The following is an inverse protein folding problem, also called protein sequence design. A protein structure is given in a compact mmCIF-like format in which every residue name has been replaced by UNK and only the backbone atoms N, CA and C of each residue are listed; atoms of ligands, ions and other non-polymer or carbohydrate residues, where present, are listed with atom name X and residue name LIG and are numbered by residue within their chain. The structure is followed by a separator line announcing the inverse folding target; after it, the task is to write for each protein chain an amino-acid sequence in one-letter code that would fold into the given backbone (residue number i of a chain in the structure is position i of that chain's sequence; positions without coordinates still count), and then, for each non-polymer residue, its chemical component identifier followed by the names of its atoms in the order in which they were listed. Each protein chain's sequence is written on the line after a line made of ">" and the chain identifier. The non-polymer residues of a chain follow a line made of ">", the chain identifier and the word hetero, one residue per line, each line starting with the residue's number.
data_IF_309141358545
#
_entry.id   IF_309141358545
#
_cell.length_a   1.000
_cell.length_b   1.000
_cell.length_c   1.000
_cell.angle_alpha   90.00
_cell.angle_beta   90.00
_cell.angle_gamma   90.00
#
_symmetry.space_group_name_H-M   'P 1'
#
loop_
_entity.id
_entity.type
_entity.pdbx_description
1 polymer ?
#
# COMPACT_ATOMS: atom_id res chain seq x y z
N UNK A 1 1.60 -0.97 -3.14
CA UNK A 1 0.42 -1.21 -2.06
C UNK A 1 -0.03 0.20 -1.77
N UNK A 2 -1.21 0.16 -1.53
CA UNK A 2 -1.51 1.79 -0.95
C UNK A 2 -1.38 1.74 0.98
N UNK A 3 -0.97 3.32 1.48
CA UNK A 3 -1.10 3.29 2.68
C UNK A 3 -1.03 4.55 2.87
N UNK A 4 -2.38 4.98 3.84
CA UNK A 4 -2.58 5.83 4.44
C UNK A 4 -2.64 6.31 5.58
N UNK A 5 -2.44 7.51 6.15
CA UNK A 5 -1.78 7.70 7.79
C UNK A 5 -2.40 9.45 7.76
N UNK A 6 -3.76 9.34 9.01
CA UNK A 6 -4.28 10.19 8.86
C UNK A 6 -3.33 10.59 10.58
N UNK A 7 -3.28 12.27 10.70
CA UNK A 7 -2.24 12.68 12.06
C UNK A 7 -3.19 13.26 13.00
N UNK A 8 -3.21 13.40 13.98
CA UNK A 8 -4.49 14.19 14.84
C UNK A 8 -3.83 15.72 14.90
N UNK A 9 -4.94 16.13 14.78
CA UNK A 9 -4.15 18.01 14.83
C UNK A 9 -4.17 18.55 13.17
N UNK A 10 -3.97 17.88 12.35
CA UNK A 10 -3.97 17.93 11.54
C UNK A 10 -5.00 17.52 9.95
N UNK A 11 -5.33 18.34 9.17
CA UNK A 11 -6.25 18.11 8.12
C UNK A 11 -6.04 17.01 6.58
N UNK A 12 -4.41 17.19 7.02
CA UNK A 12 -3.63 16.46 5.98
C UNK A 12 -3.54 14.99 6.23
N UNK A 13 -3.69 14.01 5.17
CA UNK A 13 -3.15 12.96 5.40
C UNK A 13 -1.98 12.17 4.51
N UNK A 14 -1.05 11.41 4.97
CA UNK A 14 0.13 11.08 4.45
C UNK A 14 -0.19 9.61 3.67
N UNK A 15 -0.62 9.80 2.22
CA UNK A 15 -0.77 8.63 1.18
C UNK A 15 0.60 8.00 0.48
N UNK A 16 1.12 7.34 0.30
CA UNK A 16 2.15 6.38 -0.50
C UNK A 16 2.11 5.09 -0.78
N UNK A 17 2.88 4.88 -1.70
CA UNK A 17 2.85 3.49 -2.27
C UNK A 17 3.99 2.78 -1.46
N UNK A 18 3.56 1.71 -1.14
CA UNK A 18 4.87 0.54 -0.48
C UNK A 18 4.92 -0.36 -1.12
N UNK A 19 6.06 -1.00 -1.34
CA UNK A 19 6.38 -2.53 -1.66
C UNK A 19 6.47 -3.24 -0.87
N UNK A 20 5.85 -3.29 0.40
CA UNK A 20 5.68 -3.91 2.01
C UNK A 20 4.52 -4.78 1.24
N UNK A 21 3.96 -5.98 2.17
CA UNK A 21 2.87 -6.38 1.78
C UNK A 21 2.09 -5.85 3.02
N UNK A 22 0.66 -6.62 3.23
CA UNK A 22 -0.13 -5.69 4.08
C UNK A 22 0.38 -6.20 5.61
N UNK A 23 0.70 -7.31 5.32
CA UNK A 23 1.07 -8.07 7.08
C UNK A 23 2.57 -7.22 7.32
N UNK A 24 3.64 -7.11 6.84
CA UNK A 24 4.54 -6.04 7.00
C UNK A 24 3.72 -4.80 7.76
N UNK A 25 3.32 -3.75 6.78
CA UNK A 25 2.51 -2.72 7.46
C UNK A 25 2.03 -2.87 8.51
N UNK A 26 0.73 -3.61 8.34
CA UNK A 26 0.40 -3.59 9.51
C UNK A 26 1.28 -4.38 10.99
N UNK A 27 1.62 -4.97 10.85
CA UNK A 27 2.99 -5.23 12.09
C UNK A 27 4.45 -4.40 12.58
N UNK A 28 4.50 -3.36 11.93
CA UNK A 28 5.30 -2.27 12.06
C UNK A 28 4.62 -0.85 12.70
N UNK A 29 3.26 -1.29 12.54
CA UNK A 29 2.26 0.03 12.88
C UNK A 29 1.59 -0.46 14.37
N UNK A 30 1.22 -1.68 14.51
CA UNK A 30 1.36 -2.16 15.81
C UNK A 30 2.57 -2.01 16.77
N UNK A 31 3.63 -2.53 15.94
CA UNK A 31 4.87 -2.35 17.15
C UNK A 31 5.36 -0.83 17.29
N UNK A 32 5.15 -0.01 16.44
CA UNK A 32 4.87 1.40 17.30
C UNK A 32 4.24 2.19 17.42
N UNK A 33 2.75 1.56 17.57
CA UNK A 33 2.00 2.15 18.56
C UNK A 33 2.24 1.27 19.93
N UNK A 34 2.51 0.76 19.81
CA UNK A 34 3.20 -0.25 21.24
C UNK A 34 3.71 -0.09 22.25
N UNK A 35 4.50 1.27 21.50
CA UNK A 35 5.42 2.08 23.01
C UNK A 35 6.72 2.32 22.22
N UNK A 36 7.06 1.40 21.49
CA UNK A 36 8.46 1.05 21.15
C UNK A 36 9.05 0.22 19.73
N UNK A 37 9.15 1.06 18.54
CA UNK A 37 10.03 2.66 18.53
C UNK A 37 8.59 3.39 18.62
N UNK A 38 8.70 4.26 19.27
CA UNK A 38 7.78 5.87 19.21
C UNK A 38 7.75 6.50 18.29
N UNK A 39 8.66 6.30 16.94
CA UNK A 39 8.51 6.67 15.42
C UNK A 39 7.78 5.47 14.80
N UNK A 40 6.81 5.18 13.84
CA UNK A 40 6.31 4.70 12.55
C UNK A 40 7.34 4.88 11.82
N UNK A 41 8.40 4.57 10.86
CA UNK A 41 9.13 4.60 10.11
C UNK A 41 8.51 3.76 8.56
N UNK A 42 8.37 4.35 7.84
CA UNK A 42 7.97 3.56 5.98
C UNK A 42 8.64 4.05 5.24
N UNK A 43 8.94 2.88 4.08
CA UNK A 43 9.51 3.98 2.87
C UNK A 43 8.61 2.83 2.30
N UNK A 44 8.58 4.42 0.35
CA UNK A 44 7.59 3.78 -0.21
C UNK A 44 8.60 3.57 -1.59
N UNK A 45 7.65 2.49 -2.37
CA UNK A 45 8.31 2.24 -3.67
C UNK A 45 9.54 2.65 -4.47
N UNK A 46 9.92 4.42 -4.65
CA UNK A 46 10.54 5.32 -4.91
C UNK A 46 12.05 5.27 -4.10
N UNK A 47 12.14 4.20 -2.54
CA UNK A 47 12.90 4.60 -1.44
C UNK A 47 12.71 5.95 -0.81
N UNK A 48 11.59 7.25 -0.81
CA UNK A 48 11.79 7.58 0.17
C UNK A 48 11.17 7.00 1.54
N UNK A 49 11.95 7.62 2.57
CA UNK A 49 11.30 7.60 3.85
C UNK A 49 10.54 8.64 4.80
N UNK A 50 9.57 8.09 5.33
CA UNK A 50 8.35 8.75 6.07
C UNK A 50 8.59 8.57 7.40
N UNK A 51 9.15 9.30 8.61
CA UNK A 51 8.68 8.97 9.95
C UNK A 51 8.03 10.22 10.43
N UNK A 52 7.06 8.96 11.19
CA UNK A 52 5.67 9.99 11.68
C UNK A 52 5.54 9.73 13.37
N UNK A 53 5.30 9.92 14.15
CA UNK A 53 5.88 10.24 15.48
C UNK A 53 4.01 9.20 16.02
N UNK A 54 3.98 7.60 17.14
CA UNK A 54 3.21 7.15 16.94
C UNK A 54 1.81 7.51 17.64
N UNK A 55 2.69 8.81 18.62
CA UNK A 55 1.92 9.15 19.56
C UNK A 55 0.86 10.01 18.61
N UNK A 56 0.52 11.03 17.64
CA UNK A 56 0.20 11.42 16.65
C UNK A 56 -0.58 11.13 15.73
N UNK A 57 -0.14 9.41 15.17
CA UNK A 57 -1.31 8.64 14.52
C UNK A 57 -2.71 8.55 15.05
N UNK A 58 -3.89 9.49 14.08
CA UNK A 58 -5.00 8.74 14.37
C UNK A 58 -5.57 7.47 13.82
N UNK A 59 -5.27 7.38 12.56
CA UNK A 59 -5.56 5.86 12.14
C UNK A 59 -4.62 5.56 10.87
N UNK A 60 -4.51 4.43 10.55
CA UNK A 60 -3.63 4.11 9.47
C UNK A 60 -4.63 3.41 8.75
N UNK A 61 -4.55 3.43 7.52
CA UNK A 61 -5.22 2.43 6.12
C UNK A 61 -4.79 1.89 5.24
N UNK A 62 -4.45 0.42 5.21
CA UNK A 62 -3.41 -0.38 4.86
C UNK A 62 -4.31 -0.82 3.80
N UNK A 63 -4.37 -0.38 2.36
CA UNK A 63 -4.28 -1.13 1.10
C UNK A 63 -4.58 -2.48 0.63
N UNK A 64 -4.97 -2.73 -0.04
CA UNK A 64 -5.01 -4.59 -0.45
C UNK A 64 -3.73 -4.47 -1.18
N UNK A 65 -3.45 -5.81 -1.10
CA UNK A 65 -2.14 -6.22 -1.40
C UNK A 65 -2.76 -6.39 -3.23
N UNK A 66 -1.66 -5.57 -3.96
CA UNK A 66 -1.73 -5.23 -5.24
C UNK A 66 -1.84 -6.56 -5.69
N UNK A 67 -3.57 -7.22 -6.22
CA UNK A 67 -3.59 -8.15 -6.62
C UNK A 67 -4.01 -8.02 -8.00
N UNK A 68 -2.51 -7.57 -9.03
CA UNK A 68 -2.79 -7.43 -10.49
C UNK A 68 -3.20 -8.76 -11.04
N UNK A 69 -5.04 -9.18 -11.00
CA UNK A 69 -5.55 -9.98 -12.00
C UNK A 69 -5.12 -10.30 -13.56
N UNK A 70 -4.27 -11.55 -13.09
CA UNK A 70 -3.35 -11.88 -14.76
C UNK A 70 -4.80 -12.47 -15.47
N UNK A 71 -5.22 -11.22 -16.72
CA UNK A 71 -6.32 -11.70 -16.94
C UNK A 71 -5.55 -12.58 -18.26
N UNK A 72 -5.85 -13.89 -18.32
CA UNK A 72 -5.71 -14.68 -19.32
C UNK A 72 -6.99 -14.16 -20.31
N UNK A 73 -6.97 -13.85 -20.55
CA UNK A 73 -7.79 -13.37 -22.25
C UNK A 73 -7.25 -14.39 -23.28
N UNK A 74 -8.04 -15.99 -23.26
CA UNK A 74 -8.21 -16.67 -24.25
C UNK A 74 -9.37 -15.71 -25.59
N UNK A 75 -7.79 -15.24 -26.51
CA UNK A 75 -8.33 -14.81 -27.85
C UNK A 75 -8.61 -16.55 -28.46
N UNK A 76 -9.79 -17.13 -28.49
CA UNK A 76 -10.39 -18.05 -29.28
C UNK A 76 -10.89 -17.00 -30.57
N UNK A 77 -11.36 -17.75 -31.78
CA UNK A 77 -11.68 -17.47 -33.01
C UNK A 77 -12.14 -16.52 -33.78
N UNK A 78 -11.45 -16.02 -34.90
CA UNK A 78 -12.02 -15.07 -35.83
C UNK A 78 -11.57 -16.02 -37.27
N UNK A 79 -12.06 -17.06 -37.67
CA UNK A 79 -11.71 -17.53 -39.01
C UNK A 79 -12.25 -16.75 -40.11
N UNK A 80 -11.10 -16.23 -41.41
CA UNK A 80 -11.07 -16.08 -42.13
C UNK A 80 -10.69 -16.53 -43.37
N UNK A 81 -11.97 -17.66 -43.96
CA UNK A 81 -11.68 -18.34 -45.34
C UNK A 81 -11.32 -17.45 -46.11
N UNK A 82 -10.07 -16.80 -47.01
CA UNK A 82 -9.73 -16.05 -48.11
C UNK A 82 -9.71 -17.53 -49.25
N UNK A 83 -10.90 -17.57 -50.18
CA UNK A 83 -11.20 -18.02 -51.61
C UNK A 83 -9.30 -17.48 -51.96
N UNK A 84 -8.85 -17.79 -53.21
CA UNK A 84 -8.24 -17.56 -54.10
C UNK A 84 -7.75 -18.83 -54.99
#
# INVERSE_FOLDING_TARGET
>A
MEVKIGVTDSPRELIFASAQTPAEVEKLVTDALSGDPAVLGLTDEKGRRFLVQSSRIAYVEIGAADSRRVGFGVTTVGAEVTKS
#
